data_IF_437992125788
#
_entry.id   IF_437992125788
#
_cell.length_a   1.000
_cell.length_b   1.000
_cell.length_c   1.000
_cell.angle_alpha   90.00
_cell.angle_beta   90.00
_cell.angle_gamma   90.00
#
_symmetry.space_group_name_H-M   'P 1'
#
loop_
_entity.id
_entity.type
_entity.pdbx_description
1 polymer ?
#
# COMPACT_ATOMS: atom_id res chain seq x y z
N UNK A 1 25.82 5.41 -7.75
CA UNK A 1 25.28 5.18 -6.85
C UNK A 1 24.12 5.41 -6.69
N UNK A 2 23.31 5.83 -7.48
CA UNK A 2 21.45 5.97 -7.31
C UNK A 2 20.90 4.63 -7.32
N UNK A 3 21.01 3.50 -7.69
CA UNK A 3 20.01 2.27 -7.27
C UNK A 3 19.94 1.74 -5.71
N UNK A 4 21.19 1.84 -5.08
CA UNK A 4 20.69 1.52 -3.61
C UNK A 4 19.74 3.12 -2.79
N UNK A 5 19.87 4.17 -3.39
CA UNK A 5 19.42 5.27 -2.69
C UNK A 5 17.78 4.93 -3.38
N UNK A 6 17.38 4.93 -4.71
CA UNK A 6 16.03 4.27 -4.83
C UNK A 6 15.91 3.18 -4.39
N UNK A 7 16.21 2.17 -3.70
CA UNK A 7 15.87 0.63 -2.98
C UNK A 7 15.33 1.61 -1.18
N UNK A 8 16.14 2.42 -0.85
CA UNK A 8 15.79 2.78 0.78
C UNK A 8 14.91 3.75 0.52
N UNK A 9 14.08 4.60 -0.69
CA UNK A 9 13.33 5.55 -0.67
C UNK A 9 11.56 4.44 -0.64
N UNK A 10 11.91 3.15 -1.50
CA UNK A 10 10.42 2.19 -2.30
C UNK A 10 10.60 1.45 -0.57
N UNK A 11 11.43 1.35 0.03
CA UNK A 11 10.94 0.22 1.18
C UNK A 11 10.49 1.50 2.19
N UNK A 12 10.83 3.07 2.31
CA UNK A 12 10.66 4.20 3.02
C UNK A 12 8.72 4.51 2.51
N UNK A 13 9.04 4.42 1.32
CA UNK A 13 7.29 4.55 0.93
C UNK A 13 6.62 3.85 0.98
N UNK A 14 6.68 2.27 0.59
CA UNK A 14 5.89 1.19 1.19
C UNK A 14 5.47 1.45 2.82
N UNK A 15 6.28 1.45 4.01
CA UNK A 15 5.76 1.75 5.14
C UNK A 15 5.38 2.72 5.44
N UNK A 16 5.22 4.18 4.54
CA UNK A 16 4.38 5.11 4.94
C UNK A 16 2.83 4.67 4.25
N UNK A 17 3.04 4.15 3.34
CA UNK A 17 1.70 3.65 2.50
C UNK A 17 0.89 2.56 3.49
N UNK A 18 1.72 1.61 3.88
CA UNK A 18 1.01 0.56 5.03
C UNK A 18 0.55 1.14 6.59
N UNK A 19 1.18 2.19 6.94
CA UNK A 19 0.82 3.57 7.53
C UNK A 19 -0.28 4.15 7.38
N UNK A 20 -0.71 4.68 6.20
CA UNK A 20 -2.06 5.60 5.48
C UNK A 20 -3.02 4.55 5.66
N UNK A 21 -3.00 3.67 5.09
CA UNK A 21 -3.90 2.63 5.06
C UNK A 21 -4.73 1.94 6.56
N UNK A 22 -3.51 1.62 7.38
CA UNK A 22 -3.56 1.47 8.58
C UNK A 22 -4.92 3.15 9.64
N UNK A 23 -4.32 4.03 9.24
CA UNK A 23 -5.03 5.60 9.60
C UNK A 23 -6.47 5.35 8.74
N UNK A 24 -6.50 5.01 7.52
CA UNK A 24 -7.82 5.60 6.30
C UNK A 24 -8.19 4.39 7.01
N UNK A 25 -8.36 3.12 7.54
CA UNK A 25 -9.28 2.06 7.89
C UNK A 25 -9.52 2.29 9.22
N UNK A 26 -8.52 3.06 10.54
CA UNK A 26 -9.21 3.77 11.30
C UNK A 26 -9.61 4.52 11.61
N UNK A 27 -9.94 5.66 10.40
CA UNK A 27 -10.95 6.98 10.25
C UNK A 27 -12.17 6.03 9.95
N UNK A 28 -12.06 4.99 9.13
CA UNK A 28 -13.15 4.77 8.38
C UNK A 28 -13.92 3.88 9.47
N UNK A 29 -13.35 3.32 10.25
CA UNK A 29 -13.85 2.70 11.39
C UNK A 29 -14.44 3.11 12.27
N UNK A 30 -13.94 4.15 12.56
CA UNK A 30 -14.60 5.59 13.55
C UNK A 30 -15.80 6.19 13.03
N UNK A 31 -16.10 6.83 11.63
CA UNK A 31 -16.73 6.96 10.59
C UNK A 31 -17.96 6.28 11.00
N UNK A 32 -18.14 4.51 10.64
CA UNK A 32 -18.68 3.72 10.54
C UNK A 32 -19.75 3.60 12.13
N UNK A 33 -19.14 3.52 12.92
CA UNK A 33 -18.76 3.41 14.33
C UNK A 33 -20.10 4.66 15.02
N UNK A 34 -19.50 5.83 14.45
CA UNK A 34 -20.09 7.43 14.24
C UNK A 34 -21.21 6.91 13.97
N UNK A 35 -21.38 6.79 12.74
CA UNK A 35 -22.99 6.55 11.48
C UNK A 35 -23.77 5.44 12.09
N UNK A 36 -23.37 4.55 12.35
CA UNK A 36 -24.01 3.52 12.56
C UNK A 36 -25.36 3.56 13.76
N UNK A 37 -25.31 4.03 14.73
CA UNK A 37 -26.20 4.66 15.79
C UNK A 37 -27.30 5.76 14.71
N UNK A 38 -27.28 6.35 13.99
CA UNK A 38 -27.34 7.56 12.86
C UNK A 38 -28.32 6.72 11.66
N UNK A 39 -27.54 5.78 11.02
CA UNK A 39 -28.38 4.83 10.34
C UNK A 39 -29.82 4.30 10.74
N UNK A 40 -30.45 4.01 11.60
CA UNK A 40 -31.58 3.63 12.12
C UNK A 40 -32.59 4.11 11.87
N UNK A 41 -32.33 5.90 11.82
CA UNK A 41 -33.07 6.81 11.81
C UNK A 41 -33.00 6.91 10.25
N UNK A 42 -32.24 6.89 9.47
CA UNK A 42 -31.81 7.53 7.99
C UNK A 42 -32.52 6.44 7.22
N UNK A 43 -33.94 7.04 6.83
CA UNK A 43 -34.36 6.45 5.36
C UNK A 43 -33.57 5.74 4.11
N UNK A 44 -33.51 4.74 3.44
CA UNK A 44 -32.57 4.13 2.28
C UNK A 44 -31.60 4.42 1.74
N UNK A 45 -31.90 5.75 1.50
CA UNK A 45 -30.96 6.55 0.52
C UNK A 45 -29.56 6.60 0.98
N UNK A 46 -29.49 7.15 2.34
CA UNK A 46 -28.25 7.33 2.75
C UNK A 46 -27.52 6.31 3.54
N UNK A 47 -28.21 5.41 3.52
CA UNK A 47 -27.98 3.75 3.67
C UNK A 47 -26.74 3.61 2.40
N UNK A 48 -27.50 3.47 1.36
CA UNK A 48 -26.63 3.21 -0.16
C UNK A 48 -25.79 4.39 -0.51
N UNK A 49 -25.74 5.39 0.01
CA UNK A 49 -24.82 6.30 -0.39
C UNK A 49 -23.21 6.34 0.52
N UNK A 50 -23.45 5.35 1.65
CA UNK A 50 -22.39 4.76 2.78
C UNK A 50 -22.17 3.97 2.52
N UNK A 51 -22.73 2.75 1.43
CA UNK A 51 -22.53 2.11 1.60
C UNK A 51 -21.52 1.78 0.11
N UNK A 52 -21.53 2.60 -0.98
CA UNK A 52 -21.29 3.08 -2.11
C UNK A 52 -19.38 3.66 -1.59
N UNK A 53 -19.74 4.78 -0.73
CA UNK A 53 -18.49 5.60 -0.09
C UNK A 53 -17.62 4.27 0.46
N UNK A 54 -17.75 3.46 1.13
CA UNK A 54 -17.39 1.82 1.65
C UNK A 54 -16.66 1.25 1.02
N UNK A 55 -17.31 1.20 -0.33
CA UNK A 55 -16.79 0.11 -1.11
C UNK A 55 -15.72 0.99 -1.70
N UNK A 56 -16.02 2.49 -1.85
CA UNK A 56 -14.55 3.25 -3.09
C UNK A 56 -13.21 2.77 -2.33
N UNK A 57 -13.19 3.10 -0.49
CA UNK A 57 -12.35 3.27 -0.04
C UNK A 57 -11.47 1.63 0.30
N UNK A 58 -12.30 0.60 0.27
CA UNK A 58 -11.91 -0.37 0.27
C UNK A 58 -11.24 -0.95 -1.45
N UNK A 59 -11.85 -0.79 -2.27
CA UNK A 59 -10.84 -0.38 -3.52
C UNK A 59 -9.81 0.04 -3.66
N UNK A 60 -9.66 1.33 -3.14
CA UNK A 60 -8.42 2.05 -3.05
C UNK A 60 -7.55 1.71 -2.31
N UNK A 61 -7.40 0.78 -0.98
CA UNK A 61 -6.48 0.43 -0.58
C UNK A 61 -6.26 -1.19 -0.89
N UNK A 62 -7.06 -2.13 -1.68
CA UNK A 62 -6.65 -3.21 -2.41
C UNK A 62 -5.64 -2.33 -3.62
N UNK A 63 -6.24 -1.67 -4.64
CA UNK A 63 -5.00 -1.03 -5.44
C UNK A 63 -3.75 -0.82 -5.10
N UNK A 64 -3.80 0.14 -3.79
CA UNK A 64 -2.42 0.57 -3.17
C UNK A 64 -1.82 -0.62 -2.91
N UNK A 65 -2.33 -1.88 -2.41
CA UNK A 65 -1.46 -3.08 -1.95
C UNK A 65 -0.72 -3.66 -2.73
N UNK A 66 -1.92 -3.99 -4.39
CA UNK A 66 -1.14 -4.26 -5.67
C UNK A 66 0.14 -3.35 -6.31
N UNK A 67 -0.12 -2.28 -6.26
CA UNK A 67 1.43 -1.42 -6.83
C UNK A 67 2.26 -1.66 -5.80
N UNK A 68 2.07 -1.59 -4.44
CA UNK A 68 3.50 -2.24 -3.25
C UNK A 68 3.95 -3.28 -3.44
N UNK A 69 3.13 -4.49 -4.00
CA UNK A 69 3.81 -5.68 -3.72
C UNK A 69 4.39 -5.66 -5.53
N UNK A 70 3.96 -4.95 -6.63
CA UNK A 70 4.46 -4.81 -7.46
C UNK A 70 5.80 -4.25 -7.35
N UNK A 71 5.92 -3.21 -6.63
CA UNK A 71 7.22 -2.62 -6.38
C UNK A 71 8.28 -3.11 -5.46
N UNK A 72 7.60 -3.77 -4.29
CA UNK A 72 8.51 -5.33 -3.53
C UNK A 72 9.38 -5.91 -4.85
N UNK A 73 8.39 -6.60 -5.79
CA UNK A 73 9.04 -7.20 -6.42
C UNK A 73 10.13 -7.06 -8.01
N UNK A 74 9.49 -5.61 -7.86
CA UNK A 74 10.73 -4.88 -8.99
C UNK A 74 11.79 -5.16 -8.23
N UNK A 75 11.81 -4.48 -7.05
CA UNK A 75 13.34 -4.29 -6.19
C UNK A 75 13.63 -5.30 -5.84
N UNK A 76 13.25 -6.13 -5.49
CA UNK A 76 13.64 -7.56 -4.74
C UNK A 76 14.56 -8.43 -6.00
N UNK A 77 14.03 -8.55 -7.83
CA UNK A 77 14.70 -9.00 -8.46
C UNK A 77 16.13 -7.68 -8.97
N UNK A 78 16.02 -6.61 -9.00
CA UNK A 78 17.15 -6.15 -8.93
C UNK A 78 18.16 -6.41 -8.07
N UNK A 79 17.58 -6.47 -6.63
CA UNK A 79 18.66 -7.05 -5.86
C UNK A 79 19.88 -7.97 -5.91
N UNK A 80 18.87 -9.45 -6.76
CA UNK A 80 19.39 -10.50 -6.89
C UNK A 80 20.62 -10.08 -8.68
N UNK A 81 19.90 -9.88 -9.37
CA UNK A 81 20.34 -9.58 -10.42
C UNK A 81 21.84 -8.47 -10.46
N UNK A 82 21.92 -7.35 -9.09
CA UNK A 82 22.70 -7.06 -8.98
C UNK A 82 23.70 -7.68 -7.93
N UNK A 83 23.61 -8.45 -7.03
CA UNK A 83 24.56 -9.16 -6.61
C UNK A 83 24.99 -10.23 -7.45
N UNK A 84 24.46 -10.92 -8.52
CA UNK A 84 25.06 -11.94 -9.16
C UNK A 84 25.93 -11.29 -10.50
N UNK A 85 25.86 -9.81 -10.42
CA UNK A 85 26.64 -9.26 -11.51
C UNK A 85 27.63 -8.49 -10.87
N UNK A 86 27.73 -8.16 -9.12
CA UNK A 86 29.07 -8.11 -8.64
C UNK A 86 30.45 -9.21 -8.15
N UNK A 87 29.26 -10.19 -8.06
CA UNK A 87 29.87 -11.27 -7.91
C UNK A 87 30.79 -12.25 -9.05
N UNK A 88 29.81 -11.77 -10.42
CA UNK A 88 30.43 -12.20 -11.44
C UNK A 88 31.95 -11.56 -11.62
N UNK A 89 31.80 -10.60 -11.28
CA UNK A 89 32.22 -9.49 -12.14
C UNK A 89 33.91 -9.25 -10.58
N UNK A 90 33.79 -9.37 -9.57
CA UNK A 90 34.55 -9.61 -8.54
C UNK A 90 35.61 -11.00 -8.52
N UNK A 91 34.77 -12.20 -9.43
CA UNK A 91 35.31 -13.66 -9.78
C UNK A 91 36.00 -13.38 -11.38
N UNK A 92 35.39 -12.10 -12.03
CA UNK A 92 36.13 -12.08 -13.20
C UNK A 92 37.68 -11.47 -13.10
N UNK A 93 37.56 -10.91 -11.72
CA UNK A 93 39.14 -9.92 -11.79
C UNK A 93 39.94 -10.72 -10.53
N UNK A 94 39.55 -11.79 -10.44
CA UNK A 94 40.59 -13.00 -9.19
C UNK A 94 41.08 -14.12 -10.31
#
# INVERSE_FOLDING_TARGET
>A
MTMRYSFAQIEALKLRIDSIQAQMNSKLDDLKAHVAPMVADWEGSASEAYQAQQAKWDSAALELNQILDAVGRVVGQGNADMQQVNTAAANSWA
#
